data_IF_724061725501
#
_entry.id   IF_724061725501
#
_cell.length_a   1.000
_cell.length_b   1.000
_cell.length_c   1.000
_cell.angle_alpha   90.00
_cell.angle_beta   90.00
_cell.angle_gamma   90.00
#
_symmetry.space_group_name_H-M   'P 1'
#
loop_
_entity.id
_entity.type
_entity.pdbx_description
1 polymer ?
#
# COMPACT_ATOMS: atom_id res chain seq x y z
N UNK A 1 -1.34 -7.13 35.00
CA UNK A 1 -0.43 -6.31 34.25
C UNK A 1 -1.30 -5.92 32.61
N UNK A 2 -2.06 -5.51 32.79
CA UNK A 2 -2.97 -5.05 31.40
C UNK A 2 -1.92 -4.37 30.16
N UNK A 3 -2.13 -5.25 29.58
CA UNK A 3 -1.21 -4.28 28.22
C UNK A 3 -2.04 -2.94 27.90
N UNK A 4 -1.08 -2.32 28.11
CA UNK A 4 -0.90 -0.98 26.96
C UNK A 4 -1.24 -1.10 25.31
N UNK A 5 -2.44 -0.41 25.31
CA UNK A 5 -2.88 0.17 23.48
C UNK A 5 -2.51 1.22 23.07
N UNK A 6 -1.18 1.51 23.03
CA UNK A 6 -0.43 2.56 22.44
C UNK A 6 -0.54 1.75 20.70
N UNK A 7 -1.26 2.41 19.73
CA UNK A 7 -0.91 2.47 18.50
C UNK A 7 -0.57 3.64 18.19
N UNK A 8 0.63 4.08 17.56
CA UNK A 8 1.22 5.21 17.50
C UNK A 8 0.73 5.80 15.72
N UNK A 9 -0.33 5.09 15.50
CA UNK A 9 -0.68 5.89 13.78
C UNK A 9 -2.13 5.59 13.84
N UNK A 10 -2.85 6.49 13.87
CA UNK A 10 -4.05 6.79 13.92
C UNK A 10 -4.14 7.70 12.06
N UNK A 11 -4.29 7.01 11.34
CA UNK A 11 -4.46 7.20 10.19
C UNK A 11 -6.20 7.01 9.40
N UNK A 12 -7.27 7.10 10.93
CA UNK A 12 -8.84 6.72 10.41
C UNK A 12 -9.23 8.28 10.09
N UNK A 13 -9.69 8.33 8.64
CA UNK A 13 -10.40 9.47 8.97
C UNK A 13 -11.86 9.29 9.38
N UNK A 14 -12.38 10.43 9.42
CA UNK A 14 -13.95 10.00 9.93
C UNK A 14 -15.07 9.56 9.22
N UNK A 15 -14.95 9.72 7.88
CA UNK A 15 -15.26 9.13 7.15
C UNK A 15 -15.40 7.41 6.57
N UNK A 16 -14.89 6.78 7.33
CA UNK A 16 -14.58 5.53 7.85
C UNK A 16 -15.18 5.00 8.17
N UNK A 17 -15.99 5.55 9.92
CA UNK A 17 -17.03 5.08 10.31
C UNK A 17 -18.30 4.26 10.11
N UNK A 18 -18.65 4.57 8.97
CA UNK A 18 -20.04 4.73 8.15
C UNK A 18 -19.34 3.54 7.29
N UNK A 19 -18.35 3.28 6.93
CA UNK A 19 -18.20 2.08 5.88
C UNK A 19 -18.56 0.63 6.21
N UNK A 20 -19.76 -0.39 5.63
CA UNK A 20 -20.17 -1.67 5.80
C UNK A 20 -18.57 -2.89 5.06
N UNK A 21 -18.20 -3.48 5.56
CA UNK A 21 -17.51 -4.53 4.82
C UNK A 21 -18.12 -4.75 3.01
N UNK A 22 -17.24 -4.87 2.33
CA UNK A 22 -18.04 -5.52 0.75
C UNK A 22 -18.06 -6.95 0.81
N UNK A 23 -19.27 -7.38 0.29
CA UNK A 23 -19.73 -8.68 0.00
C UNK A 23 -19.11 -9.76 -0.32
N UNK A 24 -17.77 -9.11 -1.07
CA UNK A 24 -16.31 -9.79 -1.15
C UNK A 24 -15.81 -10.16 0.21
N UNK A 25 -15.32 -9.28 0.89
CA UNK A 25 -14.80 -9.77 1.87
C UNK A 25 -15.56 -10.03 3.55
N UNK A 26 -16.28 -10.39 3.07
CA UNK A 26 -17.95 -10.87 3.98
C UNK A 26 -18.05 -12.40 3.84
N UNK A 27 -17.58 -12.58 2.21
CA UNK A 27 -17.50 -13.96 1.77
C UNK A 27 -16.14 -14.89 2.16
N UNK A 28 -15.25 -14.11 1.58
CA UNK A 28 -14.07 -14.55 2.38
C UNK A 28 -13.90 -14.88 4.16
N UNK A 29 -14.45 -13.97 4.79
CA UNK A 29 -13.88 -14.32 6.29
C UNK A 29 -14.95 -15.28 6.84
N UNK A 30 -16.75 -15.51 5.80
CA UNK A 30 -17.37 -16.66 6.88
C UNK A 30 -16.74 -18.13 5.98
N UNK A 31 -16.00 -17.73 5.12
CA UNK A 31 -15.17 -19.15 4.63
C UNK A 31 -14.05 -19.83 5.38
N UNK A 32 -13.42 -18.39 6.09
CA UNK A 32 -12.21 -18.51 6.76
C UNK A 32 -12.70 -19.36 8.19
N UNK A 33 -13.84 -18.63 8.78
CA UNK A 33 -14.56 -18.91 9.69
C UNK A 33 -15.08 -20.76 9.87
N UNK A 34 -15.25 -20.80 8.59
CA UNK A 34 -15.72 -22.64 8.32
C UNK A 34 -14.72 -23.23 8.25
N UNK A 35 -13.72 -22.80 7.51
CA UNK A 35 -12.62 -23.97 7.66
C UNK A 35 -11.64 -24.31 9.25
N UNK A 36 -12.03 -22.97 10.03
CA UNK A 36 -11.21 -22.84 11.00
C UNK A 36 -12.17 -23.81 11.93
N UNK A 37 -13.53 -23.92 12.05
CA UNK A 37 -14.16 -24.57 12.80
C UNK A 37 -13.97 -25.85 11.93
N UNK A 38 -13.19 -26.24 11.65
CA UNK A 38 -12.92 -27.84 10.89
C UNK A 38 -14.14 -28.39 9.30
N UNK A 39 -14.88 -27.46 9.43
CA UNK A 39 -15.35 -27.77 8.38
C UNK A 39 -15.01 -27.86 6.32
N UNK A 40 -15.41 -28.80 5.79
CA UNK A 40 -14.53 -29.15 4.69
C UNK A 40 -15.62 -27.96 3.84
N UNK A 41 -14.30 -26.85 2.69
CA UNK A 41 -15.40 -25.79 2.48
C UNK A 41 -14.56 -25.64 0.88
N UNK A 42 -15.29 -26.10 -0.40
CA UNK A 42 -14.41 -25.77 -1.45
C UNK A 42 -15.05 -24.02 -2.19
N UNK A 43 -13.95 -23.59 -1.79
CA UNK A 43 -13.58 -22.27 -2.16
C UNK A 43 -12.98 -22.16 -3.83
N UNK A 44 -14.57 -21.06 -4.58
CA UNK A 44 -14.33 -20.80 -5.87
C UNK A 44 -13.93 -19.70 -6.11
N UNK A 45 -14.13 -19.00 -5.20
CA UNK A 45 -13.73 -17.11 -5.10
C UNK A 45 -12.16 -17.38 -5.17
N UNK A 46 -11.43 -17.09 -6.42
CA UNK A 46 -10.30 -16.53 -6.27
C UNK A 46 -9.98 -15.21 -6.46
N UNK A 47 -9.68 -15.27 -5.35
CA UNK A 47 -8.74 -13.29 -5.50
C UNK A 47 -7.09 -13.24 -5.87
N UNK A 48 -6.68 -14.05 -6.01
CA UNK A 48 -5.16 -14.47 -6.32
C UNK A 48 -4.95 -15.66 -6.71
N UNK A 49 -3.92 -15.66 -7.85
CA UNK A 49 -3.65 -17.18 -8.52
C UNK A 49 -2.69 -17.82 -7.42
N UNK A 50 -2.60 -19.11 -7.12
CA UNK A 50 -2.38 -19.82 -6.56
C UNK A 50 -0.59 -20.23 -6.85
N UNK A 51 -0.37 -19.74 -8.22
CA UNK A 51 1.08 -20.17 -8.89
C UNK A 51 2.02 -19.36 -8.40
N UNK A 52 3.22 -20.04 -8.02
CA UNK A 52 4.26 -19.27 -7.75
C UNK A 52 4.94 -18.14 -9.01
N UNK A 53 5.14 -17.27 -8.11
CA UNK A 53 5.76 -15.97 -9.26
C UNK A 53 6.75 -16.59 -9.92
N UNK A 54 7.10 -16.70 -11.43
CA UNK A 54 8.58 -16.72 -11.82
C UNK A 54 9.48 -16.18 -11.45
N UNK A 55 10.39 -17.14 -11.25
CA UNK A 55 11.82 -16.43 -10.54
C UNK A 55 12.38 -15.54 -11.39
N UNK A 56 11.89 -15.36 -12.47
CA UNK A 56 12.65 -14.34 -13.23
C UNK A 56 12.15 -12.93 -12.83
N UNK A 57 10.51 -13.30 -12.63
CA UNK A 57 9.91 -11.61 -12.50
C UNK A 57 10.26 -11.20 -11.11
N UNK A 58 10.48 -12.35 -10.17
CA UNK A 58 11.26 -11.63 -8.75
C UNK A 58 12.95 -11.61 -8.64
N UNK A 59 13.32 -12.16 -9.39
CA UNK A 59 14.48 -10.69 -10.00
C UNK A 59 14.42 -9.67 -10.56
N UNK A 60 14.37 -9.64 -11.20
CA UNK A 60 14.05 -8.14 -11.66
C UNK A 60 13.41 -7.07 -10.98
N UNK A 61 12.19 -7.53 -9.88
CA UNK A 61 11.75 -6.86 -9.17
C UNK A 61 12.32 -6.51 -8.16
N UNK A 62 13.43 -7.38 -7.42
CA UNK A 62 14.58 -6.96 -6.80
C UNK A 62 15.59 -6.46 -7.24
N UNK A 63 15.77 -6.48 -8.40
CA UNK A 63 16.72 -5.48 -8.82
C UNK A 63 16.67 -3.94 -8.94
N UNK A 64 14.95 -4.02 -9.59
CA UNK A 64 14.90 -2.25 -9.12
C UNK A 64 13.86 -1.80 -8.27
N UNK A 65 13.57 -2.76 -6.87
CA UNK A 65 13.27 -1.92 -6.12
C UNK A 65 13.84 -0.74 -5.29
N UNK A 66 14.94 0.17 -5.73
CA UNK A 66 15.43 1.19 -5.39
C UNK A 66 14.90 2.00 -6.05
N UNK A 67 15.08 1.55 -7.25
CA UNK A 67 15.00 2.81 -8.58
C UNK A 67 13.65 3.99 -8.33
N UNK A 68 12.70 3.31 -7.58
CA UNK A 68 11.65 4.52 -7.48
C UNK A 68 11.25 4.57 -6.22
N UNK A 69 12.06 4.19 -5.03
CA UNK A 69 12.64 4.30 -3.70
C UNK A 69 12.31 6.28 -3.87
N UNK A 70 10.68 6.82 -3.63
CA UNK A 70 10.81 8.00 -2.80
C UNK A 70 11.66 8.10 -1.68
N UNK A 71 12.95 8.20 -1.81
CA UNK A 71 13.56 9.13 -0.80
C UNK A 71 13.30 10.57 -1.63
N UNK A 72 12.15 11.31 -0.40
CA UNK A 72 12.61 12.63 -0.37
C UNK A 72 13.98 13.11 -1.16
N UNK A 73 13.93 13.62 -2.52
CA UNK A 73 14.96 14.70 -2.83
C UNK A 73 14.40 15.85 -2.12
N UNK A 74 15.11 16.04 -0.87
CA UNK A 74 14.70 17.58 -0.02
C UNK A 74 15.57 18.44 -1.52
N UNK A 75 14.68 19.28 -1.54
CA UNK A 75 14.79 20.55 -2.67
C UNK A 75 16.07 20.74 -1.62
N UNK A 76 17.25 20.79 -1.72
CA UNK A 76 18.10 21.87 -2.06
C UNK A 76 18.19 22.63 -3.35
N UNK A 77 17.06 23.58 -3.37
CA UNK A 77 17.23 24.48 -4.76
C UNK A 77 17.49 25.43 -3.65
N UNK A 78 19.11 25.50 -3.57
CA UNK A 78 19.81 26.95 -3.06
C UNK A 78 20.94 27.09 -4.17
N UNK A 79 20.44 27.87 -4.85
CA UNK A 79 21.27 27.99 -6.25
C UNK A 79 20.44 28.80 -7.61
N UNK A 80 20.79 30.08 -7.01
CA UNK A 80 19.63 31.23 -8.40
C UNK A 80 18.96 31.63 -8.31
N UNK A 81 17.84 32.56 -7.75
CA UNK A 81 17.29 33.27 -7.69
C UNK A 81 17.66 34.16 -8.27
N UNK A 82 18.75 34.85 -8.49
CA UNK A 82 19.15 36.02 -9.45
C UNK A 82 19.43 36.20 -10.75
N UNK A 83 19.22 34.29 -11.59
CA UNK A 83 19.81 34.45 -13.19
C UNK A 83 17.96 34.50 -13.54
N UNK A 84 17.25 34.20 -12.99
CA UNK A 84 15.83 34.08 -14.12
C UNK A 84 14.68 35.30 -13.65
N UNK A 85 15.41 36.93 -13.20
CA UNK A 85 15.13 37.87 -13.29
C UNK A 85 15.48 38.87 -14.86
N UNK A 86 16.61 38.78 -14.71
CA UNK A 86 17.05 39.59 -16.06
C UNK A 86 16.30 38.82 -17.48
N UNK A 87 15.63 37.65 -17.23
CA UNK A 87 15.05 37.14 -18.69
C UNK A 87 13.58 37.58 -19.20
N UNK A 88 12.97 38.52 -18.03
CA UNK A 88 11.74 38.68 -18.53
C UNK A 88 11.92 40.37 -18.38
N UNK A 89 12.90 41.23 -18.88
CA UNK A 89 13.10 42.48 -18.95
C UNK A 89 13.50 42.71 -21.02
N UNK A 90 13.48 41.81 -21.38
CA UNK A 90 13.65 41.44 -22.45
C UNK A 90 12.68 40.61 -23.61
N UNK A 91 11.43 40.94 -23.54
CA UNK A 91 10.34 40.69 -24.12
C UNK A 91 8.86 41.17 -23.70
#
# INVERSE_FOLDING_TARGET
>A
MPADSSSPFRFASASLAGLQPSATLQINERVQALRAAGRDVLHLGFGESRFPVPATVVAALREHAAERSCALQSLRFTGGILGWQLLQSKW
#
